data_IF_105817493271
#
_entry.id   IF_105817493271
#
_cell.length_a   1.000
_cell.length_b   1.000
_cell.length_c   1.000
_cell.angle_alpha   90.00
_cell.angle_beta   90.00
_cell.angle_gamma   90.00
#
_symmetry.space_group_name_H-M   'P 1'
#
loop_
_entity.id
_entity.type
_entity.pdbx_description
1 polymer ?
#
# COMPACT_ATOMS: atom_id res chain seq x y z
N UNK A 1 7.02 6.13 -10.27
CA UNK A 1 6.66 5.98 -8.84
C UNK A 1 6.99 4.92 -8.08
N UNK A 2 6.85 4.70 -6.98
CA UNK A 2 7.53 3.48 -5.95
C UNK A 2 6.07 2.66 -5.93
N UNK A 3 6.25 1.21 -5.48
CA UNK A 3 5.59 0.33 -5.20
C UNK A 3 6.15 0.15 -4.00
N UNK A 4 4.77 -0.59 -2.80
CA UNK A 4 4.99 -1.72 -1.67
C UNK A 4 4.93 -2.72 -1.79
N UNK A 5 5.28 -4.04 -1.45
CA UNK A 5 4.59 -5.17 -1.29
C UNK A 5 4.68 -5.81 0.43
N UNK A 6 3.26 -6.32 0.39
CA UNK A 6 2.95 -6.26 1.75
C UNK A 6 3.95 -7.56 2.54
N UNK A 7 4.53 -8.02 3.18
CA UNK A 7 5.26 -9.70 3.23
C UNK A 7 4.52 -10.35 4.24
N UNK A 8 2.91 -9.64 4.28
CA UNK A 8 2.19 -11.10 5.08
C UNK A 8 1.34 -11.87 3.75
N UNK A 9 0.77 -11.25 2.71
CA UNK A 9 0.12 -11.37 1.95
C UNK A 9 0.60 -12.02 0.34
N UNK A 10 1.72 -10.45 0.43
CA UNK A 10 2.16 -10.31 -1.24
C UNK A 10 1.47 -8.96 -1.90
N UNK A 11 0.32 -8.57 -1.39
CA UNK A 11 -0.43 -7.46 -1.80
C UNK A 11 0.87 -6.24 -2.29
N UNK A 12 0.83 -5.54 -3.59
CA UNK A 12 1.48 -5.05 -4.11
C UNK A 12 0.47 -3.65 -3.95
N UNK A 13 0.79 -2.24 -3.27
CA UNK A 13 0.67 -1.24 -3.49
C UNK A 13 1.46 -0.27 -4.00
N UNK A 14 0.90 0.61 -5.64
CA UNK A 14 1.16 0.80 -6.44
C UNK A 14 0.61 2.08 -6.34
N UNK A 15 2.12 3.12 -6.03
CA UNK A 15 1.49 4.69 -6.30
C UNK A 15 0.69 5.27 -7.50
N UNK A 16 1.09 4.87 -8.14
CA UNK A 16 0.87 5.14 -9.77
C UNK A 16 -1.10 4.84 -10.13
N UNK A 17 -0.82 3.51 -9.38
CA UNK A 17 -2.10 2.93 -9.87
C UNK A 17 -3.27 3.01 -8.47
N UNK A 18 -2.83 3.37 -7.34
CA UNK A 18 -3.48 3.47 -6.21
C UNK A 18 -3.43 2.21 -5.52
N UNK A 19 -4.78 2.48 -5.01
CA UNK A 19 -5.70 0.99 -4.19
C UNK A 19 -6.91 0.98 -4.39
N UNK A 20 -7.30 0.23 -4.94
CA UNK A 20 -9.45 0.42 -5.23
C UNK A 20 -9.88 -0.31 -4.47
N UNK A 21 -9.22 -1.35 -3.76
CA UNK A 21 -9.65 -2.36 -2.48
C UNK A 21 -9.98 -1.23 -1.24
N UNK A 22 -8.37 -0.48 -1.13
CA UNK A 22 -8.82 0.19 -0.05
C UNK A 22 -9.65 1.77 -0.44
N UNK A 23 -9.96 2.19 -1.36
CA UNK A 23 -10.29 3.59 -1.93
C UNK A 23 -9.40 5.02 -2.14
N UNK A 24 -8.40 4.05 -2.39
CA UNK A 24 -7.12 4.97 -2.26
C UNK A 24 -6.86 5.68 -4.30
N UNK A 25 -6.57 6.56 -4.14
CA UNK A 25 -6.76 7.18 -5.51
C UNK A 25 -5.60 6.81 -6.58
N UNK A 26 -5.80 6.90 -7.93
CA UNK A 26 -4.35 6.72 -8.26
C UNK A 26 -2.95 8.15 -8.13
N UNK A 27 -1.92 8.06 -8.01
CA UNK A 27 -1.06 8.89 -7.75
C UNK A 27 -0.93 9.46 -6.23
N UNK A 28 -1.99 8.80 -5.54
CA UNK A 28 -1.31 8.88 -3.87
C UNK A 28 0.14 7.83 -3.44
N UNK A 29 0.76 9.42 -2.89
CA UNK A 29 2.60 8.54 -2.29
C UNK A 29 1.60 7.95 -1.20
N UNK A 30 2.69 7.02 -0.96
CA UNK A 30 2.90 6.32 -0.18
C UNK A 30 2.99 6.59 1.46
N UNK A 31 3.62 7.98 1.68
CA UNK A 31 3.60 8.47 2.73
C UNK A 31 2.59 9.72 2.83
N UNK A 32 1.59 10.03 2.00
CA UNK A 32 -0.21 10.32 2.22
C UNK A 32 -1.07 9.84 2.73
N UNK A 33 -0.45 8.05 2.98
CA UNK A 33 -1.79 7.24 2.98
C UNK A 33 -1.44 7.56 4.73
N UNK A 34 -3.15 7.46 5.62
CA UNK A 34 -2.81 7.51 7.14
C UNK A 34 -1.90 6.50 7.74
N UNK A 35 -1.48 6.63 8.76
CA UNK A 35 -0.60 5.76 9.75
C UNK A 35 -1.33 4.04 10.16
N UNK A 36 -2.66 4.93 10.32
CA UNK A 36 -3.28 3.65 10.43
C UNK A 36 -3.89 2.96 9.78
N UNK A 37 -3.40 3.00 7.61
CA UNK A 37 -3.68 2.02 6.59
C UNK A 37 -3.27 0.87 7.16
N UNK A 38 -4.52 0.09 6.03
CA UNK A 38 -4.10 -1.19 6.17
C UNK A 38 -4.11 -2.13 5.43
N UNK A 39 -3.26 -3.08 4.89
CA UNK A 39 -3.46 -4.23 3.80
C UNK A 39 -5.19 -4.22 3.59
N UNK A 40 -4.90 -3.95 2.67
CA UNK A 40 -6.76 -4.38 2.52
C UNK A 40 -7.04 -5.87 1.99
N UNK A 41 -6.14 -6.65 1.83
CA UNK A 41 -6.11 -8.30 1.73
C UNK A 41 -5.86 -8.95 2.95
N UNK A 42 -5.19 -8.59 4.08
CA UNK A 42 -4.66 -9.62 5.10
C UNK A 42 -4.63 -8.12 6.24
N UNK A 43 -5.20 -7.14 6.30
CA UNK A 43 -5.36 -6.54 7.66
C UNK A 43 -3.61 -5.79 8.02
N UNK A 44 -2.37 -6.64 7.46
CA UNK A 44 -1.28 -5.68 7.77
C UNK A 44 -1.25 -4.52 7.61
N UNK A 45 -0.07 -3.98 8.57
CA UNK A 45 -0.08 -2.47 9.24
C UNK A 45 0.90 -2.33 8.08
N UNK A 46 1.13 -0.80 7.97
CA UNK A 46 1.75 -0.22 7.15
C UNK A 46 3.53 -0.46 7.14
N UNK A 47 3.91 -1.06 8.87
CA UNK A 47 5.23 -1.22 8.84
C UNK A 47 5.56 -2.63 8.38
N UNK A 48 4.50 -3.51 7.84
CA UNK A 48 4.52 -4.77 7.52
C UNK A 48 5.24 -4.70 5.88
N UNK A 49 4.95 -3.53 4.94
CA UNK A 49 5.25 -3.52 3.86
C UNK A 49 6.67 -2.53 3.57
N UNK A 50 6.94 -3.55 2.33
CA UNK A 50 8.23 -3.14 2.00
C UNK A 50 8.82 -2.64 0.75
N UNK A 51 9.04 -1.24 0.85
CA UNK A 51 9.22 -0.62 -0.93
C UNK A 51 9.87 -1.93 -2.00
N UNK A 52 9.51 -1.65 -2.94
CA UNK A 52 10.35 -2.42 -3.89
C UNK A 52 10.53 -1.47 -5.17
N UNK A 53 11.94 -2.03 -5.31
CA UNK A 53 12.70 -0.86 -6.62
C UNK A 53 12.38 -1.51 -7.78
#
# INVERSE_FOLDING_TARGET
MKKYKCKICGHIYDEEKGDARSGVAPGTAWADLPDDWECPKCGAQKIMFTEMK
#
